data_IF_964875021913
#
_entry.id   IF_964875021913
#
_cell.length_a   1.000
_cell.length_b   1.000
_cell.length_c   1.000
_cell.angle_alpha   90.00
_cell.angle_beta   90.00
_cell.angle_gamma   90.00
#
_symmetry.space_group_name_H-M   'P 1'
#
loop_
_entity.id
_entity.type
_entity.pdbx_description
1 polymer ?
#
# COMPACT_ATOMS: atom_id res chain seq x y z
N UNK A 1 23.15 -3.80 13.13
CA UNK A 1 21.81 -2.70 13.10
C UNK A 1 22.08 -2.25 14.57
N UNK A 2 23.33 -1.71 14.22
CA UNK A 2 23.66 -1.02 16.01
C UNK A 2 23.86 0.27 16.01
N UNK A 3 23.43 1.28 14.76
CA UNK A 3 22.77 2.93 14.53
C UNK A 3 22.00 2.99 14.52
N UNK A 4 21.67 4.44 14.65
CA UNK A 4 20.48 4.88 13.98
C UNK A 4 20.43 5.10 12.55
N UNK A 5 19.16 4.76 11.47
CA UNK A 5 19.17 4.97 10.23
C UNK A 5 19.43 6.67 9.95
N UNK A 6 20.43 6.77 9.46
CA UNK A 6 20.75 8.06 9.04
C UNK A 6 19.98 8.95 7.73
N UNK A 7 19.04 9.78 8.02
CA UNK A 7 17.96 10.34 7.19
C UNK A 7 18.68 11.37 6.42
N UNK A 8 19.82 11.27 5.29
CA UNK A 8 20.68 11.90 4.54
C UNK A 8 19.88 12.88 4.21
N UNK A 9 19.54 14.41 4.65
CA UNK A 9 19.18 15.82 4.12
C UNK A 9 20.28 16.11 3.10
N UNK A 10 19.63 15.86 1.54
CA UNK A 10 20.82 16.94 1.32
C UNK A 10 19.87 18.19 1.50
N UNK A 11 21.10 19.54 1.48
CA UNK A 11 20.90 20.88 2.11
C UNK A 11 20.46 21.51 0.52
N UNK A 12 19.32 21.75 0.63
CA UNK A 12 18.70 22.85 -0.85
C UNK A 12 20.41 23.36 -1.72
N UNK A 13 19.74 23.15 -3.30
CA UNK A 13 20.62 23.93 -3.66
C UNK A 13 20.33 25.59 -3.83
N UNK A 14 21.31 25.99 -4.77
CA UNK A 14 20.95 27.73 -4.92
C UNK A 14 19.97 27.58 -5.62
N UNK A 15 19.82 26.85 -7.27
CA UNK A 15 18.88 27.13 -7.77
C UNK A 15 17.06 26.41 -6.99
N UNK A 16 17.38 25.89 -6.34
CA UNK A 16 15.90 25.47 -5.09
C UNK A 16 15.40 26.40 -4.44
N UNK A 17 16.25 27.09 -4.23
CA UNK A 17 16.16 28.42 -2.95
C UNK A 17 15.54 29.57 -3.76
N UNK A 18 16.21 29.68 -5.06
CA UNK A 18 15.29 30.75 -5.95
C UNK A 18 14.28 30.51 -6.67
N UNK A 19 14.22 29.28 -6.79
CA UNK A 19 12.66 28.37 -7.32
C UNK A 19 11.61 28.98 -6.19
N UNK A 20 11.64 28.27 -4.51
CA UNK A 20 10.99 28.25 -3.57
C UNK A 20 10.55 29.75 -3.29
N UNK A 21 11.66 30.43 -3.34
CA UNK A 21 11.35 32.09 -3.20
C UNK A 21 10.45 33.04 -4.15
N UNK A 22 10.37 32.72 -5.44
CA UNK A 22 10.06 33.20 -6.73
C UNK A 22 8.26 32.57 -6.06
N UNK A 23 8.14 30.99 -6.23
CA UNK A 23 7.19 30.39 -5.76
C UNK A 23 6.36 31.03 -4.41
N UNK A 24 7.14 31.35 -3.62
CA UNK A 24 6.80 32.25 -2.40
C UNK A 24 6.11 33.41 -2.55
N UNK A 25 6.82 34.36 -3.62
CA UNK A 25 6.55 35.76 -4.30
C UNK A 25 5.19 35.63 -5.32
N UNK A 26 4.86 34.81 -5.83
CA UNK A 26 3.34 34.40 -6.29
C UNK A 26 2.44 34.37 -5.37
N UNK A 27 2.66 33.07 -4.62
CA UNK A 27 1.43 33.71 -4.09
C UNK A 27 1.18 34.22 -3.24
N UNK A 28 1.94 35.65 -2.49
CA UNK A 28 1.65 36.43 -2.49
C UNK A 28 1.04 37.29 -3.06
N UNK A 29 1.38 37.32 -4.07
CA UNK A 29 0.65 38.21 -5.32
C UNK A 29 -0.24 37.65 -5.67
N UNK A 30 -0.81 36.17 -5.75
CA UNK A 30 -1.86 36.11 -5.99
C UNK A 30 -2.98 36.12 -5.01
N UNK A 31 -2.54 36.05 -3.66
CA UNK A 31 -3.67 36.81 -2.29
C UNK A 31 -4.25 38.21 -2.32
N UNK A 32 -3.11 38.98 -3.13
CA UNK A 32 -3.46 40.54 -3.54
C UNK A 32 -4.25 40.48 -4.24
N UNK A 33 -4.01 39.92 -6.05
CA UNK A 33 -5.24 40.10 -6.96
C UNK A 33 -6.68 39.45 -6.48
N UNK A 34 -6.79 38.23 -5.83
CA UNK A 34 -7.38 37.23 -4.83
C UNK A 34 -8.73 38.89 -4.12
N UNK A 35 -7.84 39.49 -3.35
CA UNK A 35 -8.58 40.66 -2.41
C UNK A 35 -9.22 41.76 -3.83
N UNK A 36 -8.35 41.86 -4.57
CA UNK A 36 -8.33 43.04 -5.71
C UNK A 36 -9.58 42.46 -6.47
N UNK A 37 -10.30 41.07 -6.81
CA UNK A 37 -11.27 40.28 -7.48
C UNK A 37 -10.29 39.74 -8.66
N UNK A 38 -9.02 40.52 -9.39
CA UNK A 38 -8.59 40.06 -10.72
C UNK A 38 -8.54 38.82 -11.20
N UNK A 39 -9.43 38.55 -11.61
CA UNK A 39 -9.48 37.19 -11.70
C UNK A 39 -8.46 36.66 -13.18
N UNK A 40 -8.14 38.05 -14.45
CA UNK A 40 -6.89 37.28 -14.88
C UNK A 40 -5.75 37.03 -14.28
N UNK A 41 -5.14 38.77 -13.62
CA UNK A 41 -4.33 38.22 -13.20
C UNK A 41 -4.22 37.26 -11.98
N UNK A 42 -4.97 36.77 -11.21
CA UNK A 42 -5.39 35.32 -10.65
C UNK A 42 -4.23 33.77 -12.00
N UNK A 43 -5.17 33.71 -13.00
CA UNK A 43 -5.31 33.07 -13.68
C UNK A 43 -4.01 33.12 -14.13
N UNK A 44 -3.28 33.89 -14.73
CA UNK A 44 -1.94 34.21 -15.30
C UNK A 44 -0.94 33.49 -13.94
N UNK A 45 -1.20 33.74 -12.70
CA UNK A 45 -0.41 33.47 -11.56
C UNK A 45 -0.30 32.23 -11.41
N UNK A 46 -1.39 31.33 -11.64
CA UNK A 46 -1.47 29.62 -11.56
C UNK A 46 -1.17 29.09 -12.50
N UNK A 47 -0.45 29.68 -14.03
CA UNK A 47 0.12 28.78 -15.04
C UNK A 47 1.55 28.84 -14.88
N UNK A 48 2.18 30.36 -14.35
CA UNK A 48 3.42 30.39 -14.30
C UNK A 48 3.68 29.84 -12.59
N UNK A 49 2.80 29.73 -11.86
CA UNK A 49 3.29 28.56 -10.78
C UNK A 49 3.28 27.30 -11.23
N UNK A 50 2.57 26.52 -11.77
CA UNK A 50 2.40 25.39 -12.68
C UNK A 50 3.55 25.34 -13.31
N UNK A 51 4.49 25.81 -14.06
CA UNK A 51 5.67 25.79 -14.28
C UNK A 51 6.84 25.84 -13.29
N UNK A 52 6.48 26.62 -12.41
CA UNK A 52 7.64 26.80 -11.23
C UNK A 52 7.87 25.47 -10.42
N UNK A 53 6.51 24.91 -10.17
CA UNK A 53 6.21 23.85 -9.56
C UNK A 53 6.65 22.58 -10.28
N UNK A 54 6.53 22.84 -11.72
CA UNK A 54 6.55 21.42 -12.57
C UNK A 54 8.72 21.54 -12.45
N UNK A 55 9.12 22.76 -12.61
CA UNK A 55 10.86 22.87 -12.76
C UNK A 55 11.25 22.64 -11.30
N UNK A 56 10.68 23.12 -10.22
CA UNK A 56 10.80 22.67 -8.76
C UNK A 56 11.03 21.28 -8.16
N UNK A 57 9.80 20.36 -8.93
CA UNK A 57 9.99 19.16 -8.97
C UNK A 57 10.94 18.16 -9.72
N UNK A 58 11.59 19.00 -11.46
CA UNK A 58 12.74 18.46 -11.72
C UNK A 58 13.67 18.47 -11.25
N UNK A 59 14.41 19.56 -10.29
CA UNK A 59 15.37 19.72 -9.76
C UNK A 59 15.46 18.38 -8.35
N UNK A 60 14.24 17.90 -8.32
CA UNK A 60 14.32 16.61 -7.39
C UNK A 60 13.77 17.21 -5.81
N UNK A 61 13.21 17.90 -5.65
CA UNK A 61 12.75 18.50 -4.27
C UNK A 61 11.18 17.87 -4.49
N UNK A 62 10.99 17.60 -2.52
CA UNK A 62 10.10 15.96 -2.72
C UNK A 62 9.11 17.26 -1.83
N UNK A 63 7.91 16.35 -1.68
CA UNK A 63 6.61 17.79 -1.50
C UNK A 63 6.23 18.55 -2.10
N UNK A 64 4.69 18.69 -1.54
CA UNK A 64 4.34 20.07 -2.49
C UNK A 64 3.69 20.82 -1.91
N UNK A 65 4.13 22.50 -1.74
CA UNK A 65 3.90 23.43 -1.36
C UNK A 65 2.53 23.90 -1.46
N UNK A 66 1.83 24.89 -0.55
CA UNK A 66 0.78 25.24 -0.13
C UNK A 66 0.10 25.52 -1.73
N UNK A 67 -1.13 24.79 -2.18
CA UNK A 67 -2.32 25.45 -3.28
C UNK A 67 -2.13 27.28 -2.65
N UNK A 68 -2.35 27.69 -4.35
CA UNK A 68 -3.00 28.93 -3.96
C UNK A 68 -4.20 29.11 -3.61
N UNK A 69 -4.93 28.33 -3.84
CA UNK A 69 -6.85 28.22 -2.96
C UNK A 69 -6.79 26.99 -2.81
N UNK A 70 -6.20 27.08 -1.13
CA UNK A 70 -6.53 25.21 -0.68
C UNK A 70 -8.40 25.80 -0.20
N UNK A 71 -9.20 24.56 -0.76
CA UNK A 71 -10.46 24.32 -0.30
C UNK A 71 -10.66 24.11 0.81
N UNK A 72 -11.31 25.03 1.61
CA UNK A 72 -12.12 24.62 3.13
C UNK A 72 -11.95 23.18 3.53
N UNK A 73 -11.25 22.71 4.13
CA UNK A 73 -11.71 21.48 4.96
C UNK A 73 -12.84 21.47 5.58
N UNK A 74 -14.06 21.02 5.42
CA UNK A 74 -14.99 20.86 6.76
C UNK A 74 -14.31 20.15 7.72
N UNK A 75 -13.97 20.02 8.82
CA UNK A 75 -13.93 19.73 9.83
C UNK A 75 -14.92 18.53 10.21
N UNK A 76 -15.35 17.26 9.84
CA UNK A 76 -16.48 16.45 10.45
C UNK A 76 -15.49 15.63 11.76
N UNK A 77 -16.74 16.52 13.08
CA UNK A 77 -16.14 16.10 13.86
C UNK A 77 -17.39 14.68 13.90
N UNK A 78 -16.62 13.67 13.98
CA UNK A 78 -16.95 12.32 14.42
C UNK A 78 -16.48 11.51 15.26
N UNK A 79 -17.34 11.11 16.48
CA UNK A 79 -17.56 10.41 17.60
C UNK A 79 -16.34 9.38 17.09
N UNK A 80 -15.02 8.79 17.15
CA UNK A 80 -13.94 8.06 17.02
C UNK A 80 -14.56 7.58 18.45
N UNK A 81 -15.56 6.90 19.07
CA UNK A 81 -15.71 6.51 20.50
C UNK A 81 -14.67 5.32 20.49
N UNK A 82 -13.75 5.35 21.46
CA UNK A 82 -12.91 4.09 22.20
C UNK A 82 -14.07 2.89 22.18
N UNK A 83 -13.54 1.75 21.72
CA UNK A 83 -14.26 0.30 22.06
C UNK A 83 -13.63 0.05 23.79
N UNK A 84 -14.64 -0.48 24.69
CA UNK A 84 -14.72 -0.56 26.05
C UNK A 84 -14.54 -2.27 25.86
N UNK A 85 -14.32 -3.11 24.93
CA UNK A 85 -14.55 -4.56 24.88
C UNK A 85 -13.11 -4.74 24.36
N UNK A 86 -11.81 -3.98 24.74
CA UNK A 86 -10.45 -4.30 24.30
C UNK A 86 -9.86 -3.87 25.37
N UNK A 87 -8.67 -4.79 25.34
CA UNK A 87 -7.72 -4.11 26.28
C UNK A 87 -7.09 -2.83 26.68
N UNK A 88 -6.57 -2.45 27.63
CA UNK A 88 -6.10 -1.38 27.81
C UNK A 88 -4.40 -1.17 27.42
N UNK A 89 -3.67 -0.39 26.93
CA UNK A 89 -2.37 -0.44 26.37
C UNK A 89 -1.85 0.54 26.65
N UNK A 90 -0.15 0.42 27.50
CA UNK A 90 0.05 1.22 27.79
C UNK A 90 0.50 2.22 26.80
N UNK A 91 0.47 3.94 27.40
CA UNK A 91 0.14 4.86 26.23
C UNK A 91 2.11 5.50 26.78
N UNK A 92 2.68 5.46 25.91
CA UNK A 92 4.77 5.72 25.76
C UNK A 92 4.67 7.04 25.01
N UNK A 93 5.35 7.78 25.51
CA UNK A 93 5.68 8.98 24.70
C UNK A 93 6.81 8.65 23.58
N UNK A 94 6.71 8.42 22.43
CA UNK A 94 7.34 7.68 21.08
C UNK A 94 8.65 8.70 21.03
N UNK A 95 9.50 8.22 21.23
CA UNK A 95 10.50 8.45 20.63
C UNK A 95 11.11 8.49 19.69
N UNK A 96 12.13 9.29 18.64
CA UNK A 96 12.75 8.82 17.03
C UNK A 96 13.61 7.81 17.29
N UNK A 97 14.00 7.10 17.83
CA UNK A 97 14.95 5.90 18.47
C UNK A 97 13.96 4.87 17.44
N UNK A 98 14.65 4.42 16.71
CA UNK A 98 14.56 2.82 16.23
C UNK A 98 15.02 1.76 16.43
N UNK A 99 16.07 1.62 17.29
CA UNK A 99 16.64 0.74 17.89
C UNK A 99 16.84 0.20 19.00
N UNK A 100 16.54 -1.05 19.40
CA UNK A 100 15.52 -1.80 20.32
C UNK A 100 16.71 -2.23 21.56
N UNK A 101 16.38 -3.05 22.94
CA UNK A 101 16.83 -2.86 23.67
C UNK A 101 18.43 -4.09 23.21
N UNK A 102 19.22 -3.34 23.92
CA UNK A 102 20.97 -4.22 24.23
C UNK A 102 20.60 -5.36 25.44
N UNK A 103 21.25 -6.25 24.86
CA UNK A 103 21.44 -7.19 26.24
C UNK A 103 22.44 -7.68 26.12
N UNK A 104 23.02 -7.90 27.43
CA UNK A 104 24.53 -7.92 28.06
C UNK A 104 25.33 -7.76 27.41
N UNK A 105 25.28 -6.26 27.14
CA UNK A 105 26.13 -4.80 26.86
C UNK A 105 26.80 -5.54 24.97
N UNK A 106 26.35 -5.94 24.44
CA UNK A 106 26.31 -6.86 22.94
C UNK A 106 25.36 -7.28 22.07
N UNK A 107 24.50 -7.76 22.71
CA UNK A 107 23.14 -8.03 21.85
C UNK A 107 22.02 -7.88 21.74
N UNK A 108 21.26 -7.48 20.14
CA UNK A 108 20.50 -6.58 20.28
C UNK A 108 19.61 -7.21 19.43
N UNK A 109 18.89 -8.59 19.62
CA UNK A 109 17.55 -9.11 18.83
C UNK A 109 16.65 -8.20 18.14
N UNK A 110 16.24 -9.09 17.32
CA UNK A 110 14.67 -8.11 16.79
C UNK A 110 14.00 -9.27 16.77
N UNK A 111 12.75 -8.84 16.52
CA UNK A 111 11.60 -9.74 16.71
C UNK A 111 10.86 -10.20 15.19
N UNK A 112 10.70 -11.52 15.01
CA UNK A 112 9.74 -11.73 13.98
C UNK A 112 8.71 -12.36 14.34
N UNK A 113 7.43 -11.98 14.30
CA UNK A 113 5.62 -11.64 14.40
C UNK A 113 5.10 -11.73 12.98
N UNK A 114 4.38 -12.43 13.40
CA UNK A 114 3.27 -13.41 12.51
C UNK A 114 1.74 -13.21 12.93
N UNK A 115 1.24 -12.33 12.60
CA UNK A 115 -0.81 -12.51 12.60
C UNK A 115 -1.11 -13.00 11.54
N UNK A 116 -2.55 -13.31 11.92
CA UNK A 116 -3.52 -13.46 10.87
C UNK A 116 -5.09 -12.92 11.34
N UNK A 117 -5.53 -12.95 10.51
CA UNK A 117 -7.49 -12.15 10.40
C UNK A 117 -8.22 -13.77 11.13
N UNK A 118 -9.25 -13.56 11.90
CA UNK A 118 -9.82 -14.42 12.48
C UNK A 118 -10.72 -15.47 11.36
N UNK A 119 -11.16 -16.73 12.56
CA UNK A 119 -11.69 -17.88 11.47
C UNK A 119 -13.18 -17.24 10.70
N UNK A 120 -13.54 -17.54 9.68
CA UNK A 120 -14.99 -17.29 9.60
C UNK A 120 -15.87 -18.75 9.45
N UNK A 121 -15.11 -20.04 10.16
CA UNK A 121 -15.93 -20.81 9.82
C UNK A 121 -14.60 -22.66 9.86
N UNK A 122 -15.34 -23.45 10.26
CA UNK A 122 -14.69 -24.78 10.10
C UNK A 122 -13.82 -25.16 8.63
N UNK A 123 -12.66 -25.33 8.15
CA UNK A 123 -12.03 -25.71 7.15
C UNK A 123 -11.13 -27.09 6.91
N UNK A 124 -11.32 -27.84 5.88
CA UNK A 124 -11.03 -29.28 5.89
C UNK A 124 -9.40 -29.11 6.45
N UNK A 125 -8.69 -30.27 7.02
CA UNK A 125 -7.44 -30.54 7.35
C UNK A 125 -6.61 -31.48 6.14
N UNK A 126 -7.74 -31.49 5.44
CA UNK A 126 -7.01 -32.58 3.96
C UNK A 126 -7.31 -31.58 2.80
N UNK A 127 -6.58 -32.33 1.67
CA UNK A 127 -7.02 -32.06 -0.07
C UNK A 127 -5.83 -31.49 -0.32
N UNK A 128 -5.20 -31.19 0.12
CA UNK A 128 -3.47 -30.79 -0.95
C UNK A 128 -2.35 -30.84 0.05
N UNK A 129 -1.85 -30.48 -0.68
CA UNK A 129 -0.03 -31.12 -0.09
C UNK A 129 0.35 -29.95 -0.47
N UNK A 130 1.30 -29.62 0.43
CA UNK A 130 2.34 -28.46 0.95
C UNK A 130 3.71 -28.20 0.11
N UNK A 131 4.23 -27.23 -0.10
CA UNK A 131 5.44 -27.24 -0.56
C UNK A 131 6.49 -28.11 -0.13
N UNK A 132 6.41 -28.93 0.93
CA UNK A 132 7.34 -29.75 1.77
C UNK A 132 6.87 -31.47 1.28
N UNK A 133 5.84 -31.44 0.20
CA UNK A 133 5.11 -32.91 -0.23
C UNK A 133 4.02 -33.42 1.17
N UNK A 134 4.29 -32.69 2.24
CA UNK A 134 3.24 -33.18 2.94
C UNK A 134 1.57 -33.05 3.20
N UNK A 135 0.69 -33.80 3.37
CA UNK A 135 -0.65 -33.08 3.29
C UNK A 135 -1.22 -32.53 4.55
N UNK A 136 -2.09 -31.51 4.23
CA UNK A 136 -2.54 -30.34 4.72
C UNK A 136 -4.07 -30.28 4.05
N UNK A 137 -4.85 -28.64 4.98
CA UNK A 137 -5.93 -28.72 4.24
C UNK A 137 -5.63 -27.88 2.89
N UNK A 138 -6.70 -27.93 2.21
CA UNK A 138 -7.05 -27.02 0.76
C UNK A 138 -7.17 -26.10 1.23
N UNK A 139 -7.85 -25.76 2.53
CA UNK A 139 -8.35 -24.18 2.88
C UNK A 139 -10.01 -24.14 2.98
N UNK A 140 -10.83 -24.91 1.57
CA UNK A 140 -12.23 -24.99 1.86
C UNK A 140 -12.65 -25.13 3.09
N UNK A 141 -13.81 -24.54 3.19
CA UNK A 141 -14.65 -24.45 4.48
C UNK A 141 -15.38 -26.26 4.11
N UNK A 142 -15.54 -26.64 5.39
CA UNK A 142 -16.32 -28.07 5.42
C UNK A 142 -17.94 -27.75 5.36
N UNK A 143 -18.58 -27.18 6.11
CA UNK A 143 -19.83 -26.30 5.27
C UNK A 143 -19.37 -24.82 4.62
N UNK A 144 -19.70 -24.77 3.61
CA UNK A 144 -19.73 -23.59 2.74
C UNK A 144 -21.04 -22.74 2.88
N UNK A 145 -22.39 -23.20 3.53
CA UNK A 145 -23.07 -22.63 3.54
C UNK A 145 -23.24 -21.79 4.99
N UNK A 146 -22.62 -22.26 6.22
CA UNK A 146 -22.20 -21.74 7.23
C UNK A 146 -21.14 -21.29 7.45
N UNK A 147 -20.15 -20.86 6.51
CA UNK A 147 -18.87 -20.17 6.30
C UNK A 147 -19.25 -18.27 6.00
N UNK A 148 -18.78 -17.64 7.28
CA UNK A 148 -19.53 -16.60 7.16
C UNK A 148 -18.31 -15.73 5.66
N UNK A 149 -18.44 -15.48 4.59
CA UNK A 149 -18.18 -14.65 3.49
C UNK A 149 -18.11 -13.53 3.73
N UNK A 150 -19.35 -12.98 4.49
CA UNK A 150 -19.47 -11.23 4.02
C UNK A 150 -18.24 -11.24 5.16
N UNK A 151 -17.97 -11.65 5.94
CA UNK A 151 -17.00 -10.90 7.09
C UNK A 151 -15.77 -11.30 6.90
N UNK A 152 -15.73 -12.28 5.98
CA UNK A 152 -14.52 -12.95 5.25
C UNK A 152 -13.72 -11.92 4.43
N UNK A 153 -15.14 -11.47 3.45
CA UNK A 153 -14.68 -10.48 2.46
C UNK A 153 -14.28 -9.04 2.88
N UNK A 154 -15.01 -8.83 3.77
CA UNK A 154 -14.71 -7.42 4.44
C UNK A 154 -13.55 -7.42 5.32
N UNK A 155 -12.99 -8.26 6.25
CA UNK A 155 -12.13 -8.03 6.77
C UNK A 155 -10.79 -8.29 6.06
N UNK A 156 -11.06 -9.16 4.69
CA UNK A 156 -9.66 -8.61 3.31
C UNK A 156 -9.73 -7.10 3.13
N UNK A 157 -10.57 -6.84 2.80
CA UNK A 157 -10.89 -5.48 2.03
C UNK A 157 -10.06 -4.45 3.34
N UNK A 158 -10.41 -4.82 4.53
CA UNK A 158 -9.89 -3.76 5.38
C UNK A 158 -8.84 -3.89 6.18
N UNK A 159 -8.46 -5.12 6.26
CA UNK A 159 -6.56 -5.67 6.84
C UNK A 159 -5.87 -4.48 6.54
N UNK A 160 -5.39 -4.08 5.31
CA UNK A 160 -4.70 -3.15 5.56
C UNK A 160 -4.81 -1.80 6.43
N UNK A 161 -6.25 -1.36 6.60
CA UNK A 161 -6.62 -0.32 7.76
C UNK A 161 -6.06 -0.52 9.29
N UNK A 162 -6.67 -2.27 9.11
CA UNK A 162 -6.01 -3.00 10.51
C UNK A 162 -4.88 -3.41 10.78
N UNK A 163 -3.76 -3.38 10.28
CA UNK A 163 -2.41 -3.23 10.09
C UNK A 163 -1.57 -2.31 10.36
N UNK A 164 -2.13 -0.90 9.59
CA UNK A 164 -1.63 0.40 10.04
C UNK A 164 -2.20 0.70 11.55
N UNK A 165 -3.35 0.14 12.40
CA UNK A 165 -3.51 0.83 13.47
C UNK A 165 -2.73 -0.32 14.27
N UNK A 166 -2.37 -1.38 14.09
CA UNK A 166 -1.57 -2.04 14.90
C UNK A 166 -0.51 -1.75 14.98
N UNK A 167 0.78 -1.33 13.94
CA UNK A 167 1.75 -0.45 13.83
C UNK A 167 1.47 0.42 14.66
N UNK A 168 0.50 1.30 14.57
CA UNK A 168 0.28 2.69 15.50
C UNK A 168 0.20 2.34 17.16
N UNK A 169 -0.32 1.98 17.43
CA UNK A 169 -0.78 0.99 18.70
C UNK A 169 0.57 0.34 18.96
N UNK A 170 1.39 -0.47 18.60
CA UNK A 170 3.13 -1.21 18.91
C UNK A 170 3.88 0.21 19.26
N UNK A 171 3.84 1.45 18.20
CA UNK A 171 4.74 2.09 18.29
C UNK A 171 4.15 3.24 19.94
N UNK A 172 3.15 3.42 19.88
CA UNK A 172 2.33 3.98 21.26
C UNK A 172 2.67 3.44 22.56
N UNK A 173 2.57 2.12 22.50
CA UNK A 173 3.02 1.18 23.62
C UNK A 173 4.29 0.91 24.15
N UNK A 174 5.52 0.94 22.88
CA UNK A 174 6.54 1.12 23.20
C UNK A 174 7.27 1.97 23.27
N UNK A 175 6.72 3.38 22.73
CA UNK A 175 7.03 4.44 23.30
C UNK A 175 8.18 4.59 21.83
N UNK A 176 8.33 3.61 20.80
CA UNK A 176 9.83 3.65 20.18
C UNK A 176 9.11 3.81 18.59
N UNK A 177 10.14 4.18 17.56
CA UNK A 177 9.80 4.63 15.94
C UNK A 177 9.75 2.68 15.36
N UNK A 178 9.12 2.62 15.65
CA UNK A 178 9.02 0.47 15.59
C UNK A 178 9.18 0.95 14.03
N UNK A 179 9.94 0.02 13.30
CA UNK A 179 10.52 -0.04 12.06
C UNK A 179 10.34 -1.70 11.70
N UNK A 180 10.26 -2.09 10.49
CA UNK A 180 9.64 -3.17 10.06
C UNK A 180 9.89 -3.19 8.12
N UNK A 181 10.17 -4.76 8.25
CA UNK A 181 9.80 -5.28 6.79
C UNK A 181 8.75 -6.41 7.05
N UNK A 182 7.43 -6.10 6.22
CA UNK A 182 6.69 -7.22 6.32
C UNK A 182 6.42 -7.75 4.87
N UNK A 183 5.14 -8.73 5.07
CA UNK A 183 4.97 -9.17 4.05
C UNK A 183 3.96 -10.11 3.96
N UNK A 184 2.61 -9.78 3.69
CA UNK A 184 1.30 -10.09 3.00
C UNK A 184 0.92 -11.44 2.42
N UNK A 185 0.57 -12.50 2.72
CA UNK A 185 0.32 -13.37 2.45
C UNK A 185 -1.25 -14.17 2.38
N UNK A 186 -1.81 -14.81 1.31
CA UNK A 186 -3.29 -15.10 1.71
C UNK A 186 -3.25 -16.51 2.49
N UNK A 187 -4.12 -16.82 3.78
CA UNK A 187 -3.95 -18.10 3.67
C UNK A 187 -4.64 -19.08 2.78
N UNK A 188 -4.29 -20.66 3.00
CA UNK A 188 -5.49 -21.41 2.19
C UNK A 188 -7.01 -21.21 1.86
N UNK A 189 -7.25 -20.36 3.17
CA UNK A 189 -8.72 -19.99 3.24
C UNK A 189 -8.93 -18.57 2.78
N UNK A 190 -8.00 -17.95 1.86
CA UNK A 190 -8.02 -16.60 1.25
C UNK A 190 -8.05 -15.58 2.42
N UNK A 191 -7.84 -15.89 3.88
CA UNK A 191 -7.64 -15.22 5.08
C UNK A 191 -5.89 -14.11 4.80
N UNK A 192 -5.93 -12.69 4.87
CA UNK A 192 -4.74 -12.11 4.81
C UNK A 192 -3.81 -13.20 6.18
N UNK A 193 -2.48 -13.41 6.26
CA UNK A 193 -1.57 -13.60 7.04
C UNK A 193 -0.43 -12.46 6.87
N UNK A 194 0.42 -11.74 7.77
CA UNK A 194 1.21 -11.24 7.56
C UNK A 194 2.42 -11.54 8.31
N UNK A 195 3.53 -11.48 8.20
CA UNK A 195 4.99 -11.88 8.54
C UNK A 195 5.77 -10.67 8.74
N UNK A 196 6.14 -10.51 9.68
CA UNK A 196 7.27 -9.10 10.32
C UNK A 196 7.94 -9.02 10.76
N UNK A 197 8.91 -9.07 10.26
CA UNK A 197 10.72 -8.67 10.73
C UNK A 197 10.46 -6.86 11.59
N UNK A 198 10.64 -7.18 12.87
CA UNK A 198 11.16 -5.91 13.21
C UNK A 198 12.30 -5.62 14.51
N UNK A 199 12.80 -4.28 13.87
CA UNK A 199 13.95 -4.41 14.47
C UNK A 199 13.91 -3.56 15.68
N UNK A 200 14.47 -4.55 16.68
CA UNK A 200 14.58 -4.68 18.22
C UNK A 200 13.32 -5.93 19.36
N UNK A 201 13.33 -5.76 20.05
CA UNK A 201 12.29 -6.56 20.84
C UNK A 201 11.67 -5.89 21.83
N UNK A 202 10.35 -6.81 22.40
CA UNK A 202 9.67 -6.15 23.30
C UNK A 202 8.97 -7.28 23.66
N UNK A 203 8.13 -7.97 25.26
CA UNK A 203 7.90 -9.07 25.80
C UNK A 203 6.70 -9.45 24.80
N UNK A 204 6.33 -10.95 24.77
CA UNK A 204 5.65 -11.05 23.80
C UNK A 204 3.92 -11.10 24.06
N UNK A 205 3.99 -11.31 25.46
CA UNK A 205 2.58 -10.64 26.53
C UNK A 205 2.16 -9.07 25.75
N UNK A 206 2.77 -8.26 25.44
CA UNK A 206 2.70 -6.66 25.37
C UNK A 206 2.88 -7.38 23.57
N UNK A 207 2.97 -7.60 22.39
CA UNK A 207 2.94 -7.95 21.57
C UNK A 207 1.27 -8.58 21.31
N UNK A 208 1.40 -9.76 22.05
CA UNK A 208 -0.52 -10.12 22.19
C UNK A 208 -1.73 -9.14 22.29
N UNK A 209 -0.89 -8.25 23.49
CA UNK A 209 -2.35 -7.53 23.92
C UNK A 209 -2.72 -6.27 23.03
N UNK A 210 -1.19 -5.50 22.56
CA UNK A 210 -1.28 -4.79 20.99
C UNK A 210 -2.38 -5.99 19.60
N UNK A 211 -2.23 -6.64 19.84
CA UNK A 211 -3.10 -7.55 18.36
C UNK A 211 -4.40 -7.50 19.29
N UNK A 212 -4.57 -8.07 20.39
CA UNK A 212 -5.94 -8.17 20.83
C UNK A 212 -6.64 -6.71 20.98
N UNK A 213 -6.23 -5.63 21.24
CA UNK A 213 -6.49 -4.07 21.48
C UNK A 213 -6.50 -3.11 20.06
N UNK A 214 -5.99 -4.28 18.63
CA UNK A 214 -6.25 -3.54 17.78
C UNK A 214 -7.65 -3.78 17.13
N UNK A 215 -8.27 -2.87 16.17
CA UNK A 215 -8.90 -2.80 15.36
C UNK A 215 -9.56 -2.03 14.85
N UNK A 216 -10.34 -1.96 13.49
CA UNK A 216 -10.25 -0.60 12.84
C UNK A 216 -11.48 -0.61 12.57
N UNK A 217 -12.71 0.78 12.68
CA UNK A 217 -14.16 0.55 12.94
C UNK A 217 -14.15 1.62 11.22
N UNK A 218 -14.97 0.80 10.55
CA UNK A 218 -15.23 1.64 9.19
C UNK A 218 -16.79 2.20 9.16
N UNK A 219 -16.29 3.92 9.05
CA UNK A 219 -17.24 4.96 8.85
C UNK A 219 -18.12 5.30 7.75
N UNK A 220 -18.61 4.43 7.18
CA UNK A 220 -18.83 4.33 5.44
C UNK A 220 -20.64 4.53 6.08
N UNK A 221 -21.47 4.70 4.83
CA UNK A 221 -22.75 3.99 4.83
C UNK A 221 -22.26 2.36 4.94
N UNK A 222 -23.61 2.18 5.83
CA UNK A 222 -23.62 0.49 5.87
C UNK A 222 -23.96 0.20 3.83
N UNK A 223 -23.30 -1.27 3.85
CA UNK A 223 -23.49 -1.79 2.71
C UNK A 223 -23.54 -3.26 3.14
N UNK A 224 -24.33 -3.51 3.63
CA UNK A 224 -24.96 -4.99 4.05
C UNK A 224 -25.71 -5.71 2.86
N UNK A 225 -26.40 -6.68 2.62
CA UNK A 225 -26.96 -7.34 1.94
C UNK A 225 -28.62 -6.20 2.01
N UNK A 226 -29.10 -5.66 3.41
CA UNK A 226 -30.28 -5.27 3.34
C UNK A 226 -30.57 -3.47 2.71
N UNK A 227 -29.24 -2.66 2.54
CA UNK A 227 -28.72 -1.75 2.18
C UNK A 227 -28.47 -1.71 0.97
N UNK A 228 -28.36 -2.59 -0.23
CA UNK A 228 -28.09 -2.97 -2.10
C UNK A 228 -29.51 -2.82 -1.93
N UNK A 229 -30.09 -1.57 -2.89
CA UNK A 229 -30.82 -1.04 -3.41
C UNK A 229 -30.83 -1.10 -4.92
N UNK A 230 -29.48 -1.37 -5.64
CA UNK A 230 -29.47 -2.11 -7.36
C UNK A 230 -29.23 -3.46 -6.84
N UNK A 231 -29.38 -4.52 -8.45
CA UNK A 231 -29.16 -5.97 -8.45
C UNK A 231 -28.84 -6.02 -10.02
N UNK A 232 -27.58 -6.65 -10.13
CA UNK A 232 -27.51 -6.90 -11.77
C UNK A 232 -28.31 -7.06 -12.53
N UNK A 233 -28.55 -6.38 -13.94
CA UNK A 233 -29.56 -6.04 -14.53
C UNK A 233 -30.34 -4.82 -14.68
N UNK A 234 -30.50 -4.19 -13.30
CA UNK A 234 -31.51 -3.04 -12.56
C UNK A 234 -30.51 -1.77 -11.76
N UNK A 235 -29.08 -1.52 -13.00
CA UNK A 235 -28.18 -0.14 -11.95
C UNK A 235 -28.85 1.04 -12.25
N UNK A 236 -28.19 1.94 -11.47
CA UNK A 236 -28.05 2.99 -11.78
C UNK A 236 -27.47 3.99 -13.35
N UNK A 237 -28.00 4.25 -13.91
CA UNK A 237 -27.83 5.19 -15.32
C UNK A 237 -27.34 6.55 -15.17
N UNK A 238 -26.39 7.05 -16.02
CA UNK A 238 -25.77 8.14 -15.70
C UNK A 238 -26.52 9.19 -16.83
N UNK A 239 -26.82 10.39 -15.95
CA UNK A 239 -27.67 11.13 -16.39
C UNK A 239 -26.77 12.76 -17.02
N UNK A 240 -26.67 12.68 -18.29
CA UNK A 240 -25.89 13.34 -18.75
C UNK A 240 -26.06 14.99 -18.48
N UNK A 241 -27.70 15.14 -18.19
CA UNK A 241 -27.96 16.70 -17.87
C UNK A 241 -27.51 16.83 -16.69
N UNK A 242 -27.79 15.97 -15.72
CA UNK A 242 -27.34 16.31 -14.30
C UNK A 242 -26.37 16.22 -13.84
N UNK A 243 -25.31 15.32 -14.68
CA UNK A 243 -23.37 14.88 -14.53
C UNK A 243 -23.22 14.05 -13.57
N UNK A 244 -24.35 13.47 -13.28
CA UNK A 244 -24.42 12.05 -12.34
C UNK A 244 -25.27 11.09 -12.34
N UNK A 245 -25.09 10.29 -11.43
CA UNK A 245 -26.21 8.58 -11.88
C UNK A 245 -27.68 9.32 -11.08
N UNK A 246 -28.19 8.65 -11.95
CA UNK A 246 -29.80 8.45 -11.25
C UNK A 246 -30.27 7.17 -11.16
N UNK A 247 -31.04 6.65 -10.35
CA UNK A 247 -32.56 5.88 -10.64
C UNK A 247 -32.46 5.48 -12.10
N UNK A 248 -32.87 4.62 -12.51
CA UNK A 248 -33.28 4.13 -13.71
C UNK A 248 -34.75 4.14 -13.87
N UNK A 249 -35.45 4.03 -12.92
CA UNK A 249 -37.01 3.76 -12.95
C UNK A 249 -37.59 5.58 -13.04
N UNK A 250 -37.14 5.99 -11.85
CA UNK A 250 -37.30 7.40 -11.29
C UNK A 250 -36.90 8.31 -11.99
N UNK A 251 -35.89 8.33 -12.37
CA UNK A 251 -34.49 9.25 -12.80
C UNK A 251 -34.30 10.60 -11.87
N UNK A 252 -34.62 9.82 -10.74
CA UNK A 252 -33.81 10.69 -9.50
C UNK A 252 -32.78 10.32 -9.37
N UNK A 253 -31.95 11.30 -9.03
CA UNK A 253 -29.83 11.51 -8.85
C UNK A 253 -30.08 11.09 -7.11
N UNK A 254 -28.95 9.85 -7.39
CA UNK A 254 -28.30 9.42 -6.56
C UNK A 254 -27.63 10.75 -5.31
N UNK A 255 -28.16 10.14 -4.36
CA UNK A 255 -27.03 11.29 -3.20
C UNK A 255 -25.21 10.74 -3.36
N UNK A 256 -24.83 11.57 -3.81
CA UNK A 256 -22.96 11.81 -3.37
C UNK A 256 -22.34 10.80 -2.45
N UNK A 257 -21.38 10.70 -2.65
CA UNK A 257 -20.73 10.40 -1.53
C UNK A 257 -20.40 11.08 -0.18
N UNK A 258 -20.28 12.01 -0.79
CA UNK A 258 -20.10 13.06 0.56
C UNK A 258 -21.66 13.50 1.04
N UNK A 259 -22.77 13.63 0.35
CA UNK A 259 -24.20 13.79 0.80
C UNK A 259 -24.84 12.60 2.00
N UNK A 260 -24.13 11.31 1.47
CA UNK A 260 -24.33 9.99 2.18
C UNK A 260 -23.21 10.30 3.79
N UNK A 261 -22.25 10.38 3.70
CA UNK A 261 -21.69 10.92 4.34
C UNK A 261 -21.37 11.79 5.38
N UNK A 262 -22.60 13.29 5.13
CA UNK A 262 -23.34 14.38 5.68
C UNK A 262 -24.25 13.71 6.63
N UNK A 263 -25.50 12.78 6.08
CA UNK A 263 -25.99 11.97 6.53
C UNK A 263 -26.14 11.57 7.83
N UNK A 264 -24.35 10.70 8.04
CA UNK A 264 -24.15 9.45 8.68
C UNK A 264 -24.05 10.73 9.96
N UNK A 265 -23.33 12.26 9.53
CA UNK A 265 -22.86 13.02 11.02
C UNK A 265 -23.94 13.96 11.33
N UNK A 266 -25.15 13.61 10.90
CA UNK A 266 -26.70 14.16 11.94
C UNK A 266 -26.95 12.59 12.74
N UNK A 267 -26.44 11.56 12.56
CA UNK A 267 -27.03 10.71 13.38
C UNK A 267 -25.97 10.13 14.73
N UNK A 268 -26.49 10.58 15.86
CA UNK A 268 -26.34 10.71 17.18
C UNK A 268 -25.29 9.48 17.73
N UNK A 269 -26.51 8.29 17.50
CA UNK A 269 -25.89 7.03 17.83
C UNK A 269 -25.45 5.78 16.68
N UNK A 270 -24.63 6.34 16.08
CA UNK A 270 -24.30 5.80 14.55
C UNK A 270 -23.29 4.26 14.92
N UNK A 271 -23.66 3.67 14.39
CA UNK A 271 -22.66 1.74 14.50
C UNK A 271 -21.78 2.38 13.34
N UNK A 272 -20.90 1.53 13.44
CA UNK A 272 -19.88 1.59 12.28
C UNK A 272 -20.43 0.62 11.42
N UNK A 273 -20.37 0.48 10.31
CA UNK A 273 -20.70 -0.41 8.76
C UNK A 273 -19.97 -1.65 9.08
N UNK A 274 -18.32 -1.65 9.45
CA UNK A 274 -17.90 -3.16 9.84
C UNK A 274 -16.33 -2.62 10.85
N UNK A 275 -16.58 -3.81 11.42
CA UNK A 275 -15.13 -3.20 12.29
C UNK A 275 -14.37 -4.83 12.20
N UNK A 276 -12.88 -4.31 12.11
CA UNK A 276 -12.24 -5.71 11.40
C UNK A 276 -11.33 -5.79 12.55
N UNK A 277 -10.46 -6.93 12.93
CA UNK A 277 -9.74 -7.57 13.96
C UNK A 277 -8.76 -8.67 13.46
N UNK A 278 -7.87 -8.59 14.44
CA UNK A 278 -6.72 -9.49 14.51
C UNK A 278 -7.66 -11.27 15.16
N UNK A 279 -7.20 -12.33 14.56
CA UNK A 279 -7.73 -13.64 15.08
C UNK A 279 -7.55 -13.48 16.85
N UNK A 280 -8.59 -14.02 17.74
CA UNK A 280 -8.49 -13.90 19.16
C UNK A 280 -7.25 -14.65 19.86
N UNK A 281 -6.55 -15.69 19.25
CA UNK A 281 -4.86 -16.39 19.50
C UNK A 281 -3.65 -16.21 18.54
N UNK A 282 -2.97 -14.80 19.05
CA UNK A 282 -1.54 -15.00 17.99
C UNK A 282 -0.91 -16.57 19.40
N UNK A 283 -0.53 -17.47 18.74
CA UNK A 283 0.22 -18.49 19.17
C UNK A 283 1.98 -17.64 19.50
N UNK A 284 1.90 -18.22 20.57
CA UNK A 284 3.49 -17.66 21.23
C UNK A 284 5.01 -18.15 20.37
N UNK A 285 4.59 -18.87 19.67
CA UNK A 285 5.58 -19.54 18.18
C UNK A 285 5.24 -18.53 17.47
N UNK A 286 4.25 -17.94 17.07
CA UNK A 286 4.52 -16.89 16.07
C UNK A 286 4.84 -15.15 16.43
N UNK A 287 5.75 -15.59 17.59
CA UNK A 287 6.11 -14.16 18.08
C UNK A 287 7.71 -14.61 18.65
N UNK A 288 8.87 -14.13 17.73
CA UNK A 288 9.64 -14.98 17.92
C UNK A 288 10.92 -13.62 18.10
N UNK A 289 11.63 -13.77 19.11
CA UNK A 289 13.18 -13.09 18.97
C UNK A 289 14.10 -13.73 18.46
N UNK A 290 14.97 -12.70 17.56
CA UNK A 290 15.80 -13.24 16.16
C UNK A 290 16.99 -12.61 16.47
N UNK A 291 18.00 -13.41 16.82
CA UNK A 291 19.88 -12.63 16.49
C UNK A 291 20.32 -12.69 15.23
N UNK A 292 20.57 -11.71 15.13
CA UNK A 292 21.82 -11.53 13.72
C UNK A 292 22.66 -12.24 13.68
N UNK A 293 22.90 -12.77 12.50
CA UNK A 293 23.92 -13.37 11.80
C UNK A 293 24.16 -14.86 11.94
N UNK A 294 22.40 -15.43 12.55
CA UNK A 294 22.42 -16.93 13.35
C UNK A 294 21.58 -17.36 12.04
N UNK A 295 21.10 -18.91 11.43
CA UNK A 295 20.71 -19.47 10.28
C UNK A 295 19.25 -19.28 10.22
N UNK A 296 18.62 -19.39 11.77
CA UNK A 296 17.27 -18.79 11.86
C UNK A 296 17.21 -17.55 11.39
N UNK A 297 18.01 -16.59 11.74
CA UNK A 297 17.83 -15.06 11.34
C UNK A 297 17.82 -15.69 9.52
N UNK A 298 18.65 -16.19 8.81
CA UNK A 298 18.79 -16.13 7.58
C UNK A 298 17.23 -16.60 6.58
N UNK A 299 17.15 -17.71 8.00
CA UNK A 299 15.40 -18.61 7.38
C UNK A 299 14.32 -17.83 7.56
N UNK A 300 14.31 -16.81 8.56
CA UNK A 300 13.11 -15.96 8.47
C UNK A 300 13.20 -14.78 7.49
N UNK A 301 14.41 -14.00 6.78
CA UNK A 301 14.91 -13.26 5.74
C UNK A 301 14.16 -14.14 4.75
N UNK A 302 14.37 -15.40 4.71
CA UNK A 302 13.90 -16.41 3.21
C UNK A 302 12.64 -16.17 3.07
N UNK A 303 11.83 -16.63 4.40
CA UNK A 303 10.38 -16.44 4.35
C UNK A 303 9.92 -14.98 3.96
N UNK A 304 10.26 -13.98 4.28
CA UNK A 304 9.69 -12.38 4.00
C UNK A 304 10.30 -12.66 2.36
N UNK A 305 11.60 -12.86 1.79
CA UNK A 305 12.20 -12.62 0.26
C UNK A 305 11.85 -13.55 -0.27
N UNK A 306 10.56 -14.66 0.00
CA UNK A 306 10.54 -15.61 -0.51
C UNK A 306 8.81 -14.93 -1.20
N UNK A 307 8.58 -13.68 -1.28
CA UNK A 307 7.53 -12.95 -1.56
C UNK A 307 7.90 -11.92 -2.72
N UNK A 308 8.62 -11.44 -2.39
CA UNK A 308 9.33 -10.40 -3.18
C UNK A 308 8.86 -10.86 -4.84
N UNK A 309 9.12 -12.39 -5.15
CA UNK A 309 8.97 -12.82 -6.62
C UNK A 309 7.80 -13.54 -6.85
N UNK A 310 7.15 -14.37 -5.68
CA UNK A 310 6.10 -15.29 -5.66
C UNK A 310 4.45 -13.98 -6.28
N UNK A 311 3.62 -14.26 -7.18
CA UNK A 311 2.52 -13.95 -7.64
C UNK A 311 1.44 -14.15 -6.35
N UNK A 312 0.28 -13.32 -6.82
CA UNK A 312 -0.48 -13.91 -5.04
C UNK A 312 -1.83 -14.93 -6.22
N UNK A 313 -1.81 -15.04 -7.14
CA UNK A 313 -2.25 -15.51 -7.63
C UNK A 313 -1.61 -17.46 -7.92
N UNK A 314 -0.25 -17.67 -7.97
CA UNK A 314 0.28 -18.22 -7.52
C UNK A 314 0.18 -19.54 -6.05
N UNK A 315 -0.40 -18.32 -4.96
CA UNK A 315 -0.47 -18.69 -3.79
C UNK A 315 -1.76 -19.45 -3.33
N UNK A 316 -2.91 -18.71 -3.85
CA UNK A 316 -4.68 -19.14 -4.10
C UNK A 316 -4.77 -20.05 -5.22
N UNK A 317 -3.95 -20.41 -6.04
CA UNK A 317 -4.67 -21.43 -7.05
C UNK A 317 -4.95 -23.11 -5.93
N UNK A 318 -5.94 -23.32 -6.56
CA UNK A 318 -6.85 -24.33 -5.95
C UNK A 318 -6.15 -25.69 -6.51
N UNK A 319 -5.80 -26.47 -5.24
CA UNK A 319 -5.12 -27.61 -5.88
C UNK A 319 -6.92 -28.77 -5.97
N UNK A 320 -7.87 -28.19 -5.67
CA UNK A 320 -9.45 -29.19 -5.61
C UNK A 320 -10.32 -28.26 -6.04
N UNK A 321 -11.62 -29.08 -6.43
CA UNK A 321 -12.58 -28.71 -6.99
C UNK A 321 -13.25 -27.60 -5.81
N UNK A 322 -13.09 -28.01 -4.52
CA UNK A 322 -13.98 -27.27 -3.42
C UNK A 322 -13.31 -26.62 -2.94
N UNK A 323 -11.76 -26.15 -3.10
CA UNK A 323 -10.63 -25.01 -3.07
C UNK A 323 -12.04 -23.90 -4.11
N UNK A 324 -11.53 -24.57 -5.08
CA UNK A 324 -12.00 -23.73 -5.89
C UNK A 324 -13.02 -22.70 -6.44
N UNK A 325 -14.28 -23.34 -5.70
CA UNK A 325 -15.93 -23.27 -5.48
C UNK A 325 -16.12 -22.25 -4.03
N UNK A 326 -14.75 -22.25 -3.45
CA UNK A 326 -14.35 -21.64 -2.26
C UNK A 326 -14.08 -20.11 -2.61
N UNK A 327 -13.14 -20.21 -3.34
CA UNK A 327 -12.37 -19.24 -3.81
C UNK A 327 -13.94 -18.22 -4.77
N UNK A 328 -14.24 -19.05 -5.02
CA UNK A 328 -15.90 -18.40 -5.99
C UNK A 328 -16.55 -17.53 -5.43
N UNK A 329 -17.23 -18.66 -4.47
CA UNK A 329 -17.63 -17.75 -2.92
C UNK A 329 -17.40 -16.47 -2.81
N UNK A 330 -15.97 -16.70 -2.27
CA UNK A 330 -15.10 -15.53 -1.66
C UNK A 330 -15.31 -14.53 -2.71
N UNK A 331 -14.88 -14.75 -4.16
CA UNK A 331 -14.81 -13.68 -4.60
C UNK A 331 -16.15 -12.55 -5.16
N UNK A 332 -17.62 -13.65 -5.08
CA UNK A 332 -18.51 -13.14 -5.68
C UNK A 332 -18.93 -12.11 -4.39
N UNK A 333 -18.62 -12.20 -2.96
CA UNK A 333 -18.96 -11.44 -1.77
C UNK A 333 -17.96 -10.03 -2.17
N UNK A 334 -16.91 -10.50 -2.14
CA UNK A 334 -15.40 -9.65 -3.39
C UNK A 334 -16.17 -8.33 -4.22
N UNK A 335 -17.13 -8.83 -5.08
CA UNK A 335 -17.55 -8.15 -5.70
C UNK A 335 -18.99 -7.58 -5.17
N UNK A 336 -19.02 -7.57 -3.90
CA UNK A 336 -20.24 -6.66 -3.27
C UNK A 336 -19.82 -5.50 -2.36
N UNK A 337 -18.91 -5.80 -1.28
CA UNK A 337 -18.12 -5.27 -0.97
C UNK A 337 -17.13 -3.92 -1.16
N UNK A 338 -17.92 -2.93 -0.83
CA UNK A 338 -16.94 -1.60 -1.13
C UNK A 338 -15.74 -1.16 -0.47
N UNK A 339 -14.80 -0.72 -1.85
CA UNK A 339 -13.30 -1.29 -0.89
C UNK A 339 -12.60 0.73 -1.07
N UNK A 340 -13.34 1.42 -1.37
CA UNK A 340 -12.93 3.05 -1.48
C UNK A 340 -14.09 3.73 -1.25
N UNK A 341 -13.57 4.89 -1.18
CA UNK A 341 -14.83 6.02 -1.69
C UNK A 341 -15.11 6.20 -3.31
N UNK A 342 -13.90 5.89 -3.50
CA UNK A 342 -13.99 6.01 -5.67
C UNK A 342 -14.34 4.59 -6.03
N UNK A 343 -15.09 3.87 -5.17
CA UNK A 343 -15.34 2.65 -5.67
C UNK A 343 -16.28 2.36 -6.19
N UNK A 344 -17.13 1.83 -7.90
CA UNK A 344 -17.91 1.55 -7.99
C UNK A 344 -19.06 0.67 -8.00
N UNK A 345 -18.51 0.13 -7.04
CA UNK A 345 -19.23 -0.88 -6.24
C UNK A 345 -20.44 -0.07 -5.04
N UNK A 346 -20.42 1.42 -5.31
CA UNK A 346 -21.37 2.22 -4.10
C UNK A 346 -22.42 2.23 -4.85
N UNK A 347 -22.37 2.04 -6.48
CA UNK A 347 -23.73 2.21 -7.15
C UNK A 347 -24.80 1.22 -7.46
N UNK A 348 -24.46 0.08 -6.46
CA UNK A 348 -25.21 -1.18 -5.49
C UNK A 348 -25.88 -0.72 -4.57
N UNK A 349 -25.56 0.50 -3.93
CA UNK A 349 -25.88 0.48 -2.29
C UNK A 349 -26.74 2.23 -2.49
N UNK A 350 -26.73 2.87 -4.22
CA UNK A 350 -27.49 3.73 -4.39
C UNK A 350 -26.43 5.46 -3.84
N UNK A 351 -25.52 5.29 -4.42
CA UNK A 351 -24.38 6.21 -3.95
C UNK A 351 -23.43 6.63 -4.71
N UNK A 352 -23.32 7.53 -5.15
CA UNK A 352 -22.32 7.87 -6.39
C UNK A 352 -20.81 8.17 -5.62
N UNK A 353 -20.02 7.00 -6.18
CA UNK A 353 -18.27 7.37 -5.51
C UNK A 353 -17.68 8.74 -5.86
N UNK A 354 -17.02 8.97 -4.97
CA UNK A 354 -16.03 10.23 -5.61
C UNK A 354 -15.28 9.96 -6.71
N UNK A 355 -15.09 11.17 -7.51
CA UNK A 355 -14.99 11.40 -9.41
C UNK A 355 -15.74 10.15 -9.98
N UNK A 356 -16.77 9.64 -9.76
CA UNK A 356 -17.87 9.31 -10.45
C UNK A 356 -17.45 10.51 -11.79
N UNK A 357 -17.20 9.36 -12.79
CA UNK A 357 -17.91 9.84 -14.44
C UNK A 357 -18.92 9.04 -15.46
N UNK A 358 -19.30 9.69 -16.56
CA UNK A 358 -19.76 8.72 -17.87
C UNK A 358 -19.00 7.61 -17.99
N UNK A 359 -18.11 7.37 -17.34
CA UNK A 359 -17.22 6.52 -17.87
C UNK A 359 -17.29 5.19 -16.28
N UNK A 360 -17.69 5.51 -15.36
CA UNK A 360 -18.12 4.70 -14.08
C UNK A 360 -19.01 3.74 -14.78
N UNK A 361 -18.43 2.44 -14.37
CA UNK A 361 -19.56 0.97 -14.81
C UNK A 361 -19.99 1.11 -13.28
N UNK A 362 -21.70 1.31 -13.09
CA UNK A 362 -22.66 0.91 -11.91
C UNK A 362 -22.22 -0.65 -11.57
N UNK A 363 -21.97 -0.89 -10.46
CA UNK A 363 -21.96 -2.63 -9.59
C UNK A 363 -20.11 -3.17 -10.48
N UNK A 364 -19.60 -1.80 -10.71
CA UNK A 364 -18.26 -2.69 -10.96
C UNK A 364 -16.98 -1.63 -10.51
N UNK A 365 -15.78 -2.61 -9.81
CA UNK A 365 -14.45 -1.44 -9.34
C UNK A 365 -13.32 -2.33 -10.34
N UNK A 366 -12.77 -1.76 -10.88
CA UNK A 366 -11.39 -2.12 -11.71
C UNK A 366 -10.35 -2.09 -10.64
N UNK A 367 -10.36 -2.01 -9.30
CA UNK A 367 -9.57 -1.60 -7.98
C UNK A 367 -9.48 -3.46 -8.15
N UNK A 368 -7.91 -3.53 -7.97
CA UNK A 368 -7.42 -5.14 -7.13
C UNK A 368 -7.75 -6.10 -6.21
N UNK A 369 -8.46 -4.95 -5.14
CA UNK A 369 -9.93 -5.71 -4.36
C UNK A 369 -10.88 -6.47 -5.05
N UNK A 370 -11.05 -6.75 -6.10
CA UNK A 370 -12.05 -6.97 -7.06
C UNK A 370 -11.71 -7.80 -8.17
N UNK A 371 -10.28 -8.29 -7.88
CA UNK A 371 -10.21 -9.11 -9.11
C UNK A 371 -10.01 -10.62 -8.89
N UNK A 372 -10.43 -11.54 -8.76
CA UNK A 372 -10.57 -13.41 -8.96
C UNK A 372 -9.59 -13.76 -8.62
N UNK A 373 -8.02 -13.09 -9.25
CA UNK A 373 -6.68 -13.08 -9.35
C UNK A 373 -5.89 -12.83 -8.03
N UNK A 374 -6.92 -11.62 -7.48
CA UNK A 374 -6.32 -10.99 -6.07
C UNK A 374 -7.11 -11.44 -4.65
N UNK A 375 -8.02 -11.99 -5.32
CA UNK A 375 -9.03 -12.53 -3.69
C UNK A 375 -9.33 -11.42 -2.87
N UNK A 376 -9.16 -9.96 -2.81
CA UNK A 376 -9.44 -9.24 -2.10
C UNK A 376 -8.16 -8.08 -1.50
N UNK A 377 -6.78 -9.11 -1.73
CA UNK A 377 -5.26 -8.77 -1.37
C UNK A 377 -4.76 -7.50 -2.63
N UNK A 378 -5.30 -6.04 -1.64
CA UNK A 378 -4.99 -4.67 -2.74
C UNK A 378 -3.71 -4.51 -2.23
N UNK A 379 -3.01 -4.06 -3.03
CA UNK A 379 -1.74 -3.17 -2.71
C UNK A 379 -0.47 -4.15 -2.86
N UNK A 380 0.52 -3.17 -1.98
CA UNK A 380 1.73 -3.67 -1.78
C UNK A 380 2.03 -4.92 -0.88
N UNK A 381 1.94 -6.22 -1.20
CA UNK A 381 2.08 -7.56 -0.76
C UNK A 381 3.47 -7.08 0.65
N UNK A 382 4.41 -6.60 -0.18
CA UNK A 382 6.07 -6.25 0.67
C UNK A 382 5.98 -4.89 1.19
N UNK A 383 5.73 -4.85 2.86
CA UNK A 383 5.53 -3.18 3.51
C UNK A 383 6.88 -3.20 4.22
N UNK A 384 7.76 -2.02 3.98
CA UNK A 384 8.48 -1.73 4.36
C UNK A 384 8.51 -0.49 5.47
N UNK A 385 9.08 -0.31 6.64
CA UNK A 385 8.66 1.05 6.69
C UNK A 385 9.84 1.78 6.40
N UNK A 386 9.78 2.95 6.42
CA UNK A 386 10.73 4.41 5.45
C UNK A 386 12.36 4.21 6.05
N UNK A 387 12.58 3.88 7.11
CA UNK A 387 13.88 3.52 7.77
C UNK A 387 14.38 2.79 8.45
N UNK A 388 13.85 1.83 7.33
CA UNK A 388 14.39 0.40 7.66
C UNK A 388 15.35 0.12 6.88
N UNK A 389 15.51 0.46 6.03
CA UNK A 389 16.78 0.82 5.14
C UNK A 389 17.55 1.92 5.02
N UNK A 390 17.11 2.97 5.48
CA UNK A 390 17.37 4.55 5.31
C UNK A 390 17.21 5.19 3.80
N UNK A 391 17.08 4.25 2.65
CA UNK A 391 16.77 4.29 1.70
C UNK A 391 15.24 4.38 0.58
N UNK A 392 15.18 5.19 0.44
CA UNK A 392 14.29 5.62 -0.99
C UNK A 392 13.76 4.51 -2.33
N UNK A 393 12.99 4.81 -2.76
CA UNK A 393 12.78 4.02 -3.97
C UNK A 393 13.79 4.40 -5.16
N UNK A 394 14.09 5.59 -5.36
CA UNK A 394 15.41 6.18 -6.22
C UNK A 394 16.43 5.56 -6.02
N UNK A 395 16.80 5.74 -4.52
CA UNK A 395 18.08 4.97 -4.20
C UNK A 395 18.12 3.66 -4.58
N UNK A 396 17.25 2.72 -4.00
CA UNK A 396 17.57 1.63 -4.47
C UNK A 396 17.57 1.49 -5.90
N UNK A 397 16.97 2.30 -6.70
CA UNK A 397 17.13 2.41 -8.34
C UNK A 397 18.68 2.59 -8.47
N UNK A 398 18.94 3.42 -7.88
CA UNK A 398 20.70 4.15 -8.46
C UNK A 398 21.26 2.73 -8.04
N UNK A 399 21.04 2.21 -7.01
CA UNK A 399 22.46 1.31 -6.44
C UNK A 399 22.02 0.09 -6.84
N UNK A 400 21.46 -0.12 -7.71
CA UNK A 400 20.76 -1.40 -8.80
C UNK A 400 21.19 -0.95 -9.93
N UNK A 401 21.34 0.04 -10.53
CA UNK A 401 21.76 0.23 -11.93
C UNK A 401 23.35 0.84 -11.53
N UNK A 402 24.08 1.64 -10.53
CA UNK A 402 24.73 0.99 -10.29
C UNK A 402 25.85 -0.38 -10.20
N UNK A 403 25.34 -1.10 -9.58
CA UNK A 403 25.73 -2.48 -9.81
C UNK A 403 25.85 -3.47 -10.88
N UNK A 404 24.46 -2.73 -11.30
CA UNK A 404 24.65 -3.59 -13.14
C UNK A 404 25.81 -3.13 -13.98
N UNK A 405 25.98 -1.45 -13.56
CA UNK A 405 27.19 -0.45 -14.14
C UNK A 405 28.29 -1.29 -14.09
N UNK A 406 28.54 -1.58 -13.02
CA UNK A 406 29.99 -2.11 -12.30
C UNK A 406 29.99 -3.37 -12.45
N UNK A 407 29.00 -4.54 -12.75
CA UNK A 407 28.94 -5.70 -13.52
C UNK A 407 29.43 -5.98 -15.27
N UNK A 408 28.53 -4.95 -15.66
CA UNK A 408 28.85 -4.92 -17.04
C UNK A 408 30.20 -4.51 -17.12
N UNK A 409 31.05 -3.30 -16.72
CA UNK A 409 32.25 -2.90 -16.82
C UNK A 409 33.21 -3.85 -16.36
N UNK A 410 32.89 -4.87 -15.29
CA UNK A 410 34.16 -6.05 -15.23
C UNK A 410 34.20 -6.75 -16.24
N UNK A 411 32.97 -6.93 -17.35
CA UNK A 411 33.70 -7.90 -18.06
C UNK A 411 33.77 -6.61 -19.83
N UNK A 412 34.66 -5.55 -19.23
CA UNK A 412 34.68 -4.60 -20.66
C UNK A 412 33.86 -4.12 -20.89
N UNK A 413 32.18 -4.09 -20.62
CA UNK A 413 30.86 -3.56 -21.10
C UNK A 413 30.73 -2.03 -20.40
N UNK A 414 31.68 -0.97 -21.20
CA UNK A 414 31.25 0.33 -20.71
C UNK A 414 29.79 1.53 -20.97
N UNK A 415 29.06 1.13 -20.51
CA UNK A 415 27.59 2.50 -20.72
C UNK A 415 27.98 3.62 -20.74
N UNK A 416 27.70 4.78 -21.75
CA UNK A 416 27.48 6.14 -21.70
C UNK A 416 27.05 6.82 -20.88
N UNK A 417 27.58 7.77 -20.04
CA UNK A 417 27.30 8.34 -18.61
C UNK A 417 26.08 9.75 -18.73
N UNK A 418 24.69 9.35 -18.14
CA UNK A 418 23.98 10.26 -18.53
C UNK A 418 24.01 11.94 -17.67
N UNK A 419 25.38 11.80 -17.14
CA UNK A 419 25.32 13.00 -16.62
C UNK A 419 25.73 14.18 -17.80
N UNK A 420 26.28 13.51 -18.78
CA UNK A 420 26.61 13.90 -19.59
C UNK A 420 25.59 14.08 -21.21
N UNK A 421 25.06 14.54 -20.76
CA UNK A 421 23.34 13.78 -21.57
C UNK A 421 22.37 15.23 -21.07
N UNK A 422 21.78 16.18 -21.56
CA UNK A 422 20.66 17.00 -21.55
C UNK A 422 19.87 16.37 -22.18
N UNK A 423 18.50 15.90 -21.82
CA UNK A 423 17.37 15.35 -21.96
C UNK A 423 16.32 16.31 -22.03
N UNK A 424 15.82 16.54 -23.38
CA UNK A 424 14.55 17.89 -23.01
C UNK A 424 13.18 16.97 -23.62
N UNK A 425 12.32 17.26 -22.89
CA UNK A 425 10.87 16.92 -23.81
C UNK A 425 10.88 16.80 -25.36
N UNK A 426 10.08 16.14 -26.07
CA UNK A 426 9.61 16.45 -27.33
C UNK A 426 8.82 17.09 -27.69
N UNK A 427 8.94 18.57 -28.40
CA UNK A 427 7.44 19.46 -28.69
C UNK A 427 6.44 18.74 -29.43
N UNK A 428 5.28 18.96 -29.13
CA UNK A 428 4.11 18.47 -30.09
C UNK A 428 3.75 18.82 -31.22
N UNK A 429 4.10 17.82 -32.06
CA UNK A 429 3.74 18.09 -33.38
C UNK A 429 5.18 18.10 -34.11
N UNK A 430 6.33 17.97 -33.50
CA UNK A 430 7.84 17.30 -33.84
C UNK A 430 7.77 16.32 -34.91
N UNK A 431 8.10 16.52 -36.40
CA UNK A 431 8.08 15.79 -36.83
C UNK A 431 9.36 14.99 -37.47
N UNK A 432 10.27 15.51 -36.16
CA UNK A 432 11.74 14.53 -36.72
C UNK A 432 11.56 13.39 -35.61
N UNK A 433 10.30 13.04 -34.95
CA UNK A 433 10.25 12.20 -34.12
C UNK A 433 9.98 11.27 -34.67
N UNK A 434 10.36 9.69 -34.41
CA UNK A 434 9.76 8.34 -34.80
C UNK A 434 8.65 7.94 -34.71
N UNK A 435 7.94 7.23 -35.02
CA UNK A 435 6.72 6.51 -34.80
C UNK A 435 6.56 6.33 -33.22
N UNK A 436 5.32 6.28 -32.96
CA UNK A 436 5.34 5.42 -31.59
C UNK A 436 5.54 4.02 -31.79
N UNK A 437 5.14 3.14 -32.65
CA UNK A 437 5.44 1.90 -32.85
C UNK A 437 6.83 1.70 -32.96
N UNK A 438 7.77 2.73 -33.64
CA UNK A 438 9.12 2.75 -33.68
C UNK A 438 9.69 2.82 -32.76
N UNK A 439 9.95 3.68 -32.21
CA UNK A 439 9.78 3.99 -30.57
C UNK A 439 9.92 2.93 -29.69
N UNK A 440 8.91 2.01 -29.68
CA UNK A 440 8.95 0.96 -28.81
C UNK A 440 9.59 -0.09 -29.56
N UNK A 441 10.08 -0.49 -30.66
CA UNK A 441 10.36 -1.69 -31.41
C UNK A 441 11.61 -1.37 -30.50
N UNK A 442 12.70 0.02 -30.87
CA UNK A 442 14.00 0.50 -30.61
C UNK A 442 13.79 0.05 -28.90
N UNK A 443 12.92 0.52 -27.83
CA UNK A 443 13.23 0.18 -26.31
C UNK A 443 13.42 -1.57 -26.40
N UNK A 444 12.55 -2.19 -27.73
CA UNK A 444 12.63 -3.64 -27.25
C UNK A 444 13.88 -4.35 -27.76
N UNK A 445 14.25 -3.77 -28.67
CA UNK A 445 15.91 -4.57 -29.13
C UNK A 445 16.60 -4.33 -27.94
N UNK A 446 16.48 -2.63 -27.60
CA UNK A 446 17.69 -2.15 -26.03
C UNK A 446 17.40 -2.92 -25.00
N UNK A 447 16.06 -3.62 -24.93
CA UNK A 447 16.02 -4.06 -23.46
C UNK A 447 16.59 -5.63 -23.60
N UNK A 448 16.59 -6.15 -24.76
CA UNK A 448 17.06 -7.68 -25.35
C UNK A 448 18.29 -7.36 -25.20
N UNK A 449 19.27 -6.45 -26.30
CA UNK A 449 20.54 -6.29 -25.68
C UNK A 449 21.05 -6.03 -24.64
N UNK A 450 20.43 -5.40 -23.59
CA UNK A 450 20.80 -5.16 -22.10
C UNK A 450 20.46 -6.54 -21.50
N UNK A 451 19.35 -7.16 -21.41
CA UNK A 451 19.57 -8.37 -21.18
C UNK A 451 20.59 -9.37 -21.27
N UNK A 452 20.91 -9.54 -22.56
CA UNK A 452 21.88 -10.34 -23.03
C UNK A 452 23.26 -10.37 -22.60
N UNK A 453 23.46 -8.70 -22.76
CA UNK A 453 24.89 -8.37 -22.00
C UNK A 453 25.02 -8.68 -20.22
N UNK A 454 23.62 -8.21 -19.51
CA UNK A 454 23.99 -8.71 -18.02
C UNK A 454 23.80 -10.14 -18.14
N UNK A 455 23.00 -10.77 -18.78
CA UNK A 455 23.46 -12.48 -18.58
C UNK A 455 24.65 -12.78 -19.06
N UNK A 456 25.52 -12.46 -20.17
CA UNK A 456 26.79 -12.54 -20.44
C UNK A 456 27.72 -11.87 -18.91
N UNK A 457 27.15 -11.02 -18.69
CA UNK A 457 28.06 -10.40 -17.28
C UNK A 457 28.42 -11.47 -15.97
N UNK A 458 27.15 -12.03 -15.71
CA UNK A 458 26.55 -12.80 -15.11
C UNK A 458 28.16 -14.26 -15.18
N UNK A 459 27.24 -14.85 -16.35
CA UNK A 459 27.98 -16.18 -16.67
C UNK A 459 29.99 -15.86 -16.51
N UNK A 460 30.13 -14.47 -16.62
CA UNK A 460 31.40 -14.54 -17.02
C UNK A 460 32.25 -14.18 -15.62
N UNK A 461 31.39 -13.33 -15.02
CA UNK A 461 31.85 -13.33 -13.16
C UNK A 461 31.62 -14.72 -12.62
N UNK A 462 33.20 -14.59 -12.69
CA UNK A 462 33.95 -15.77 -11.00
C UNK A 462 33.11 -14.97 -9.53
N UNK A 463 32.79 -15.69 -8.78
CA UNK A 463 31.73 -15.48 -8.22
C UNK A 463 31.95 -14.35 -7.57
N UNK A 464 31.12 -13.23 -7.49
CA UNK A 464 30.45 -11.97 -7.36
C UNK A 464 31.00 -12.02 -5.89
N UNK A 465 32.68 -10.66 -6.23
CA UNK A 465 33.21 -10.11 -5.01
C UNK A 465 32.18 -9.62 -3.99
N UNK A 466 32.54 -9.88 -2.41
CA UNK A 466 31.91 -9.33 -1.38
C UNK A 466 30.98 -8.03 -1.75
N UNK A 467 29.80 -7.93 -1.72
CA UNK A 467 28.74 -6.36 -2.45
C UNK A 467 29.66 -5.45 -1.28
N UNK A 468 30.21 -4.97 -1.64
CA UNK A 468 30.70 -3.49 -1.01
C UNK A 468 29.33 -2.35 -1.01
N UNK A 469 28.22 -2.46 -1.65
CA UNK A 469 27.43 -1.36 -1.47
C UNK A 469 26.24 -1.58 -0.40
N UNK A 470 26.43 -2.75 1.18
CA UNK A 470 25.59 -2.30 1.99
C UNK A 470 26.18 -1.95 2.84
N UNK A 471 25.65 -0.65 3.34
CA UNK A 471 25.65 0.21 4.60
C UNK A 471 26.05 -0.61 5.83
N UNK A 472 25.45 -2.08 5.85
CA UNK A 472 25.78 -2.77 6.98
C UNK A 472 27.47 -3.13 6.76
N UNK A 473 28.13 -2.48 7.88
CA UNK A 473 29.67 -2.93 7.73
C UNK A 473 29.36 -4.42 8.47
N UNK A 474 30.36 -5.42 7.10
CA UNK A 474 30.70 -6.61 7.63
C UNK A 474 31.24 -6.82 8.77
N UNK A 475 30.60 -6.88 10.34
CA UNK A 475 31.19 -7.31 11.47
C UNK A 475 32.18 -8.56 11.09
N UNK A 476 33.35 -8.17 11.38
CA UNK A 476 34.48 -8.99 11.06
C UNK A 476 34.39 -10.30 12.50
#
# INVERSE_FOLDING_TARGET
METEPVDLKRDPTAQQLELVEARASLMDDYQQAKARNDIDMMDGIREVVADLDAELRGTGVRGRLPALDPEPKSERKRSTRRRQDVPDLPRKKVSKSTIGRQYAGKYRPSMFITLTLDSYGHVHRDGATNSKGKPCGDGAPIDPDTYDYQRAARDIVFFPALFDRFVQNYRRATGRDIQYFATVEPQRRGAPHIHMAVRGTDPRTLIQDIAAATYHQVWWPHFDPENEQYTDGHMPVWDYSAGTFADPDTGEQLPSWDDALAVLDTVDDLEPAHVVRFGEQIDPKDIRGVLGGTEEAARHVGYLTKYLTKSISEVIEPQTDRAARHYDRLHAELQKVPCSPQCGIWLRYGIVPKGASDKTQPGRCKGKAHRRETLGLRGRRVLVSRRWTGKTLPDHKADRAEFVRQMLAAVGIAKPDPARLIVKPVERGDKNVPPREHLIMANVARRLKWRSEYDMACLNASPPGTQQVSTTEIAA
#
